data_IF_109661181816
#
_entry.id   IF_109661181816
#
_cell.length_a   1.000
_cell.length_b   1.000
_cell.length_c   1.000
_cell.angle_alpha   90.00
_cell.angle_beta   90.00
_cell.angle_gamma   90.00
#
_symmetry.space_group_name_H-M   'P 1'
#
loop_
_entity.id
_entity.type
_entity.pdbx_description
1 polymer ?
#
# COMPACT_ATOMS: atom_id res chain seq x y z
N UNK A 1 8.88 16.99 -30.22
CA UNK A 1 9.20 15.95 -29.03
C UNK A 1 8.37 14.65 -28.39
N UNK A 2 7.06 15.38 -27.64
CA UNK A 2 6.61 14.41 -27.41
C UNK A 2 5.46 13.22 -28.01
N UNK A 3 5.50 13.53 -29.27
CA UNK A 3 4.72 12.92 -29.97
C UNK A 3 5.66 11.41 -30.44
N UNK A 4 6.62 11.73 -30.81
CA UNK A 4 7.64 10.34 -31.46
C UNK A 4 7.80 9.63 -29.92
N UNK A 5 7.78 9.91 -28.60
CA UNK A 5 7.98 8.75 -27.36
C UNK A 5 6.56 8.06 -27.50
N UNK A 6 5.40 8.76 -27.93
CA UNK A 6 4.32 7.93 -27.75
C UNK A 6 4.14 6.79 -28.98
N UNK A 7 4.49 7.26 -29.76
CA UNK A 7 4.16 6.10 -31.09
C UNK A 7 5.19 4.78 -30.97
N UNK A 8 6.88 5.03 -30.44
CA UNK A 8 7.66 4.32 -29.92
C UNK A 8 7.38 3.42 -28.62
N UNK A 9 6.44 4.08 -28.17
CA UNK A 9 5.53 3.08 -26.69
C UNK A 9 4.65 2.26 -27.03
N UNK A 10 4.07 2.74 -28.11
CA UNK A 10 2.68 1.87 -28.77
C UNK A 10 3.37 0.84 -29.36
N UNK A 11 4.28 0.94 -30.42
CA UNK A 11 5.01 0.44 -31.06
C UNK A 11 5.44 -0.85 -30.43
N UNK A 12 6.20 -0.90 -28.98
CA UNK A 12 6.61 -1.94 -28.07
C UNK A 12 5.77 -2.35 -27.64
N UNK A 13 4.64 -2.14 -27.19
CA UNK A 13 3.85 -2.40 -26.22
C UNK A 13 2.94 -3.24 -27.58
N UNK A 14 2.77 -3.31 -28.52
CA UNK A 14 2.35 -4.09 -29.40
C UNK A 14 2.89 -5.58 -29.71
N UNK A 15 4.39 -4.98 -29.32
CA UNK A 15 5.05 -6.36 -29.91
C UNK A 15 5.44 -7.35 -28.36
N UNK A 16 5.29 -6.94 -27.60
CA UNK A 16 4.76 -7.76 -26.40
C UNK A 16 3.73 -8.14 -25.92
N UNK A 17 2.44 -7.73 -26.60
CA UNK A 17 1.20 -8.28 -27.46
C UNK A 17 1.67 -9.58 -28.06
N UNK A 18 2.41 -9.60 -29.10
CA UNK A 18 2.43 -10.87 -29.50
C UNK A 18 3.43 -11.80 -29.29
N UNK A 19 4.19 -11.45 -28.97
CA UNK A 19 5.45 -12.31 -27.73
C UNK A 19 4.28 -13.14 -26.95
N UNK A 20 3.45 -12.57 -26.14
CA UNK A 20 2.66 -12.99 -25.40
C UNK A 20 0.84 -13.78 -25.92
N UNK A 21 1.14 -14.08 -27.39
CA UNK A 21 0.16 -14.79 -27.95
C UNK A 21 -1.10 -13.44 -27.97
N UNK A 22 -1.24 -12.96 -28.18
CA UNK A 22 -2.19 -11.68 -28.47
C UNK A 22 -2.04 -11.57 -29.30
N UNK A 23 -3.08 -11.71 -30.21
CA UNK A 23 -3.25 -11.45 -32.05
C UNK A 23 -2.96 -9.74 -32.07
N UNK A 24 -2.05 -9.31 -33.01
CA UNK A 24 -2.00 -7.73 -33.37
C UNK A 24 -2.54 -7.71 -34.76
N UNK A 25 -3.62 -7.01 -35.34
CA UNK A 25 -4.05 -6.88 -36.49
C UNK A 25 -3.24 -5.07 -37.23
N UNK A 26 -2.75 -4.68 -37.71
CA UNK A 26 -2.46 -3.75 -38.82
C UNK A 26 -1.70 -2.75 -37.58
N UNK A 27 -0.75 -2.94 -37.16
CA UNK A 27 0.19 -2.15 -36.28
C UNK A 27 -0.63 -1.17 -35.48
N UNK A 28 -1.78 -1.70 -35.54
CA UNK A 28 -2.62 -0.07 -34.41
C UNK A 28 -3.50 -1.03 -33.68
N UNK A 29 -4.29 -2.38 -33.69
CA UNK A 29 -5.01 -2.86 -33.09
C UNK A 29 -4.61 -4.04 -32.61
N UNK A 30 -5.34 -4.26 -31.43
CA UNK A 30 -5.23 -5.91 -30.76
C UNK A 30 -6.38 -6.39 -30.94
N UNK A 31 -6.30 -8.13 -30.92
CA UNK A 31 -7.94 -8.74 -31.07
C UNK A 31 -7.84 -9.17 -29.61
N UNK A 32 -9.33 -9.06 -28.68
CA UNK A 32 -9.07 -9.58 -27.60
C UNK A 32 -10.06 -10.68 -27.45
N UNK A 33 -11.34 -11.05 -28.59
CA UNK A 33 -11.92 -11.92 -28.95
C UNK A 33 -12.94 -11.69 -29.91
N UNK A 34 -13.59 -12.62 -30.75
CA UNK A 34 -14.68 -12.22 -31.64
C UNK A 34 -16.04 -12.48 -31.16
N UNK A 35 -16.93 -11.50 -31.81
CA UNK A 35 -18.08 -11.49 -31.29
C UNK A 35 -19.31 -12.00 -32.45
N UNK A 36 -19.53 -12.73 -32.35
CA UNK A 36 -20.68 -13.14 -33.06
C UNK A 36 -21.95 -12.47 -33.20
N UNK A 37 -22.51 -11.68 -34.03
CA UNK A 37 -23.99 -10.65 -34.53
C UNK A 37 -25.14 -11.45 -34.06
N UNK A 38 -24.83 -12.49 -34.66
CA UNK A 38 -25.90 -13.43 -34.90
C UNK A 38 -26.75 -14.19 -33.51
N UNK A 39 -25.47 -14.97 -33.03
CA UNK A 39 -25.81 -15.38 -31.68
C UNK A 39 -25.19 -14.37 -30.55
N UNK A 40 -25.51 -13.40 -30.66
CA UNK A 40 -25.05 -12.54 -29.74
C UNK A 40 -24.07 -12.83 -28.40
N UNK A 41 -22.95 -13.70 -28.86
CA UNK A 41 -22.12 -13.91 -27.62
C UNK A 41 -20.92 -13.90 -28.49
N UNK A 42 -19.94 -14.17 -27.60
CA UNK A 42 -18.23 -14.11 -28.13
C UNK A 42 -18.42 -15.73 -28.43
N UNK A 43 -17.37 -16.07 -29.13
CA UNK A 43 -16.60 -17.00 -30.07
C UNK A 43 -16.54 -18.01 -28.74
N UNK A 44 -15.12 -17.16 -27.90
CA UNK A 44 -14.21 -18.01 -27.29
C UNK A 44 -15.30 -17.78 -25.59
N UNK A 45 -14.69 -17.99 -24.62
CA UNK A 45 -15.03 -18.12 -23.16
C UNK A 45 -14.32 -16.75 -22.76
N UNK A 46 -15.38 -16.47 -21.91
CA UNK A 46 -15.39 -15.19 -21.68
C UNK A 46 -14.55 -14.99 -20.38
N UNK A 47 -13.73 -15.95 -19.84
CA UNK A 47 -12.53 -16.45 -18.95
C UNK A 47 -11.27 -16.03 -19.71
N UNK A 48 -11.33 -16.47 -21.30
CA UNK A 48 -10.20 -16.41 -21.95
C UNK A 48 -10.01 -14.91 -22.74
N UNK A 49 -11.06 -14.21 -22.61
CA UNK A 49 -11.21 -12.85 -23.25
C UNK A 49 -10.94 -12.08 -22.09
N UNK A 50 -11.31 -11.95 -20.89
CA UNK A 50 -10.96 -11.35 -19.83
C UNK A 50 -9.12 -11.95 -19.56
N UNK A 51 -8.78 -12.53 -19.79
CA UNK A 51 -7.48 -12.92 -19.65
C UNK A 51 -6.37 -11.99 -20.49
N UNK A 52 -7.11 -12.36 -21.80
CA UNK A 52 -6.07 -11.49 -22.66
C UNK A 52 -6.60 -9.88 -22.57
N UNK A 53 -7.32 -9.43 -21.67
CA UNK A 53 -7.87 -7.88 -21.44
C UNK A 53 -7.35 -7.49 -20.34
N UNK A 54 -6.84 -8.41 -19.51
CA UNK A 54 -5.79 -7.99 -18.13
C UNK A 54 -4.81 -8.17 -18.73
N UNK A 55 -4.25 -9.24 -19.35
CA UNK A 55 -2.44 -8.78 -19.87
C UNK A 55 -2.72 -8.05 -20.69
N UNK A 56 -3.29 -7.64 -21.77
CA UNK A 56 -2.74 -6.54 -22.81
C UNK A 56 -2.83 -5.14 -21.49
N UNK A 57 -3.51 -5.01 -20.95
CA UNK A 57 -3.69 -3.46 -20.02
C UNK A 57 -2.27 -3.45 -18.86
N UNK A 58 -1.89 -4.81 -18.44
CA UNK A 58 -0.30 -4.65 -17.38
C UNK A 58 0.50 -4.40 -18.60
N UNK A 59 0.98 -4.95 -19.66
CA UNK A 59 1.60 -4.91 -20.45
C UNK A 59 2.17 -3.65 -21.11
N UNK A 60 0.81 -2.79 -21.16
CA UNK A 60 0.52 -1.32 -21.74
C UNK A 60 0.91 -0.62 -20.60
N UNK A 61 0.64 -1.06 -19.33
CA UNK A 61 1.47 -0.15 -18.19
C UNK A 61 2.33 -0.51 -17.82
N UNK A 62 3.47 -2.06 -17.97
CA UNK A 62 4.48 -1.89 -18.24
C UNK A 62 5.24 -1.10 -19.10
N UNK A 63 5.06 -0.92 -20.26
CA UNK A 63 6.06 -0.25 -21.27
C UNK A 63 5.50 1.60 -20.81
N UNK A 64 4.90 1.60 -20.30
CA UNK A 64 4.22 3.29 -20.52
C UNK A 64 4.88 3.56 -18.93
N UNK A 65 5.48 2.99 -18.52
CA UNK A 65 5.58 3.12 -16.90
C UNK A 65 5.03 4.38 -15.80
N UNK A 66 3.47 3.78 -16.29
CA UNK A 66 2.51 4.96 -15.54
C UNK A 66 1.97 3.70 -14.28
N UNK A 67 2.22 4.58 -12.88
CA UNK A 67 2.38 3.41 -11.75
C UNK A 67 3.53 3.19 -11.63
N UNK A 68 4.46 2.62 -10.95
CA UNK A 68 6.03 2.33 -10.50
C UNK A 68 5.49 0.30 -10.95
N UNK A 69 4.96 0.17 -11.75
CA UNK A 69 4.59 -1.64 -12.19
C UNK A 69 5.27 -1.82 -13.71
N UNK A 70 6.83 -2.48 -13.39
CA UNK A 70 7.29 -2.86 -13.87
C UNK A 70 7.41 -4.47 -14.13
N UNK A 71 7.33 -5.39 -15.29
CA UNK A 71 7.78 -6.92 -14.93
C UNK A 71 9.17 -6.76 -14.59
N UNK A 72 10.13 -7.75 -13.98
CA UNK A 72 10.90 -8.27 -13.78
C UNK A 72 11.64 -8.76 -15.67
N UNK A 73 12.48 -8.08 -16.11
CA UNK A 73 13.11 -8.72 -17.10
C UNK A 73 13.50 -9.83 -17.07
N UNK A 74 13.43 -10.61 -17.50
CA UNK A 74 13.91 -12.02 -17.28
C UNK A 74 15.31 -12.19 -18.03
N UNK A 75 16.75 -12.02 -17.24
CA UNK A 75 17.65 -12.49 -17.57
C UNK A 75 18.13 -13.61 -18.29
N UNK A 76 17.58 -13.90 -19.61
CA UNK A 76 18.09 -14.66 -20.31
C UNK A 76 19.72 -15.53 -19.58
N UNK A 77 19.73 -16.54 -18.66
CA UNK A 77 20.52 -17.30 -18.41
C UNK A 77 20.91 -18.34 -19.54
N UNK A 78 22.28 -17.75 -20.28
CA UNK A 78 22.59 -17.98 -21.56
C UNK A 78 23.30 -19.52 -21.00
N UNK A 79 22.88 -20.65 -20.94
CA UNK A 79 23.43 -22.25 -21.04
C UNK A 79 24.68 -22.29 -21.17
N UNK A 80 26.02 -22.09 -20.20
CA UNK A 80 27.13 -22.54 -20.17
C UNK A 80 27.76 -23.29 -18.97
N UNK A 81 27.56 -24.64 -19.30
CA UNK A 81 27.58 -25.44 -17.49
C UNK A 81 29.07 -25.46 -17.53
N UNK A 82 29.17 -24.88 -16.03
CA UNK A 82 30.36 -25.73 -15.14
C UNK A 82 30.14 -25.53 -13.72
N UNK A 83 29.93 -26.47 -13.29
CA UNK A 83 29.94 -27.19 -11.90
C UNK A 83 30.84 -26.17 -11.14
N UNK A 84 30.42 -25.66 -10.25
CA UNK A 84 30.66 -25.49 -8.70
C UNK A 84 29.87 -24.41 -7.86
N UNK A 85 29.54 -25.88 -7.01
CA UNK A 85 28.03 -25.85 -5.94
C UNK A 85 28.72 -24.47 -4.96
N UNK A 86 27.84 -22.93 -5.01
CA UNK A 86 27.82 -22.59 -3.95
C UNK A 86 26.09 -22.42 -3.28
N UNK A 87 25.99 -22.92 -2.29
CA UNK A 87 24.79 -22.94 -1.36
C UNK A 87 24.97 -21.94 -1.19
N UNK A 88 23.68 -20.55 -1.85
CA UNK A 88 23.85 -19.66 -1.29
C UNK A 88 22.09 -19.64 -0.12
N UNK A 89 22.49 -19.60 1.27
CA UNK A 89 21.78 -19.76 2.37
C UNK A 89 21.49 -18.00 2.28
N UNK A 90 20.51 -17.55 1.35
CA UNK A 90 19.42 -16.68 2.10
C UNK A 90 18.33 -16.28 0.84
N UNK A 91 17.68 -17.51 0.40
CA UNK A 91 16.17 -17.25 0.17
C UNK A 91 15.76 -16.70 1.35
N UNK A 92 15.56 -15.15 1.16
CA UNK A 92 14.20 -14.64 1.74
C UNK A 92 12.78 -15.01 1.53
N UNK A 93 12.59 -16.31 2.49
CA UNK A 93 11.21 -16.25 2.47
C UNK A 93 10.45 -15.27 2.00
N UNK A 94 9.80 -15.10 0.62
CA UNK A 94 8.79 -13.94 0.57
C UNK A 94 7.44 -14.05 1.09
N UNK A 95 7.52 -13.66 2.39
CA UNK A 95 6.34 -14.04 3.64
C UNK A 95 5.00 -13.06 2.87
N UNK A 96 3.98 -13.42 2.21
CA UNK A 96 2.96 -12.42 1.50
C UNK A 96 1.94 -12.25 2.64
N UNK A 97 2.10 -11.00 2.82
CA UNK A 97 0.83 -10.29 3.89
C UNK A 97 -0.65 -9.82 3.09
N UNK A 98 -1.40 -10.86 3.06
CA UNK A 98 -2.41 -10.75 2.56
C UNK A 98 -3.65 -10.20 3.67
N UNK A 99 -4.20 -9.30 3.02
CA UNK A 99 -4.84 -8.65 4.23
C UNK A 99 -6.21 -9.10 3.96
N UNK A 100 -6.77 -9.47 5.42
CA UNK A 100 -8.87 -9.16 5.05
C UNK A 100 -9.89 -8.81 6.20
N UNK A 101 -9.80 -7.92 5.79
CA UNK A 101 -11.27 -7.21 6.46
C UNK A 101 -12.48 -8.04 6.77
N UNK A 102 -12.87 -9.30 6.72
CA UNK A 102 -13.59 -9.47 7.27
C UNK A 102 -13.69 -10.09 9.00
N UNK A 103 -14.84 -9.43 9.63
CA UNK A 103 -15.23 -9.61 10.95
C UNK A 103 -15.13 -10.35 11.78
N UNK A 104 -15.63 -11.58 11.03
CA UNK A 104 -16.04 -12.85 11.48
C UNK A 104 -14.25 -13.47 12.15
N UNK A 105 -13.46 -13.86 10.82
CA UNK A 105 -12.10 -13.75 10.99
C UNK A 105 -11.64 -13.45 11.75
N UNK A 106 -11.65 -12.17 11.73
CA UNK A 106 -10.74 -11.00 12.96
C UNK A 106 -11.18 -11.21 14.06
N UNK A 107 -12.72 -11.50 14.53
CA UNK A 107 -12.75 -11.31 15.90
C UNK A 107 -12.84 -13.11 15.82
N UNK A 108 -12.91 -13.93 15.15
CA UNK A 108 -11.89 -15.51 15.91
C UNK A 108 -10.45 -15.12 16.36
N UNK A 109 -9.69 -14.50 15.32
CA UNK A 109 -8.30 -14.45 15.86
C UNK A 109 -7.71 -13.78 17.08
N UNK A 110 -9.43 -12.91 17.30
CA UNK A 110 -8.70 -12.04 18.50
C UNK A 110 -9.28 -13.03 19.80
N UNK A 111 -10.15 -13.59 19.72
CA UNK A 111 -10.86 -14.76 20.56
C UNK A 111 -9.87 -15.74 20.81
N UNK A 112 -8.94 -16.08 20.01
CA UNK A 112 -8.02 -17.59 19.88
C UNK A 112 -6.58 -16.70 20.76
N UNK A 113 -6.83 -15.58 20.87
CA UNK A 113 -5.43 -15.13 21.98
C UNK A 113 -6.21 -15.29 23.34
N UNK A 114 -4.93 -14.68 24.11
CA UNK A 114 -4.76 -14.82 25.70
C UNK A 114 -5.81 -13.47 26.20
N UNK A 115 -5.97 -12.52 25.40
CA UNK A 115 -6.47 -11.58 25.74
C UNK A 115 -8.16 -11.38 25.67
N UNK A 116 -9.11 -10.91 26.60
CA UNK A 116 -9.99 -11.16 26.19
C UNK A 116 -10.66 -9.77 26.31
N UNK A 117 -11.64 -9.27 25.16
CA UNK A 117 -12.15 -7.77 24.73
C UNK A 117 -13.91 -8.50 24.16
N UNK A 118 -15.06 -7.56 24.65
CA UNK A 118 -15.69 -7.75 24.66
C UNK A 118 -16.16 -7.43 22.82
N UNK A 119 -16.96 -8.13 22.42
CA UNK A 119 -17.88 -8.51 20.58
C UNK A 119 -17.90 -7.38 20.49
N UNK A 120 -19.08 -6.51 21.14
CA UNK A 120 -19.13 -5.29 20.51
C UNK A 120 -18.32 -4.50 20.40
N UNK A 121 -17.34 -4.12 21.45
CA UNK A 121 -16.14 -3.05 21.10
C UNK A 121 -15.39 -3.58 20.11
N UNK A 122 -15.11 -4.88 19.56
CA UNK A 122 -14.11 -5.38 18.23
C UNK A 122 -15.60 -4.47 17.84
N UNK A 123 -16.65 -5.33 17.50
CA UNK A 123 -17.39 -4.98 16.44
C UNK A 123 -17.45 -3.17 16.18
N UNK A 124 -17.25 -2.95 17.40
CA UNK A 124 -17.56 -1.07 16.89
C UNK A 124 -16.12 -0.39 16.38
N UNK A 125 -15.05 -1.05 17.07
CA UNK A 125 -13.78 -0.53 16.38
C UNK A 125 -14.18 -1.00 14.85
N UNK A 126 -14.28 -2.05 14.27
CA UNK A 126 -14.33 -3.12 13.19
C UNK A 126 -15.02 -1.62 12.36
N UNK A 127 -16.33 -1.32 12.65
CA UNK A 127 -16.86 -0.50 11.63
C UNK A 127 -16.71 1.02 11.98
N UNK A 128 -16.30 1.36 12.57
CA UNK A 128 -15.41 3.03 12.41
C UNK A 128 -14.64 2.68 12.06
N UNK A 129 -13.04 1.55 11.38
CA UNK A 129 -12.59 1.67 10.80
C UNK A 129 -12.67 1.11 9.25
N UNK A 130 -13.94 0.88 8.66
CA UNK A 130 -14.26 -0.02 8.02
C UNK A 130 -15.74 0.74 7.36
N UNK A 131 -16.30 1.70 7.79
CA UNK A 131 -17.70 2.48 7.30
C UNK A 131 -17.46 3.57 6.07
N UNK A 132 -16.10 4.15 5.83
CA UNK A 132 -15.88 5.34 5.62
C UNK A 132 -14.51 4.83 4.49
N UNK A 133 -14.87 5.36 3.25
CA UNK A 133 -13.51 4.62 2.10
C UNK A 133 -12.09 5.52 2.03
N UNK A 134 -11.54 6.25 3.20
CA UNK A 134 -11.04 7.21 3.00
C UNK A 134 -10.56 7.95 4.64
N UNK A 135 -11.76 7.71 5.56
CA UNK A 135 -11.08 8.27 6.79
C UNK A 135 -11.40 6.99 8.05
N UNK A 136 -10.43 6.71 7.93
CA UNK A 136 -10.12 5.73 9.09
C UNK A 136 -9.57 6.06 10.36
N UNK A 137 -10.24 6.83 11.00
CA UNK A 137 -9.57 7.06 12.18
C UNK A 137 -10.91 7.31 13.24
N UNK A 138 -10.35 6.37 14.44
CA UNK A 138 -10.75 5.81 15.58
C UNK A 138 -10.05 6.36 16.88
N UNK A 139 -10.96 7.01 17.72
CA UNK A 139 -10.38 7.30 19.14
C UNK A 139 -10.54 6.32 20.30
N UNK A 140 -9.65 5.54 20.85
CA UNK A 140 -9.83 4.61 21.86
C UNK A 140 -10.05 5.04 23.26
N UNK A 141 -11.55 5.74 23.62
CA UNK A 141 -11.02 6.45 25.00
C UNK A 141 -11.20 5.50 26.33
N UNK A 142 -10.54 5.51 27.20
CA UNK A 142 -10.97 4.43 28.26
C UNK A 142 -9.38 4.65 29.82
N UNK A 143 -9.81 4.31 30.57
CA UNK A 143 -8.89 4.79 32.04
C UNK A 143 -7.31 3.93 31.30
N UNK A 144 -6.15 4.18 31.88
CA UNK A 144 -5.09 3.71 31.48
C UNK A 144 -4.94 2.05 32.24
N UNK A 145 -4.27 1.43 31.23
CA UNK A 145 -4.48 -0.25 31.51
C UNK A 145 -5.55 -1.16 31.28
N UNK A 146 -6.56 -0.42 30.40
CA UNK A 146 -7.76 -1.06 30.00
C UNK A 146 -7.76 -1.93 28.44
N UNK A 147 -6.04 -1.67 28.12
CA UNK A 147 -5.48 -2.53 26.50
C UNK A 147 -5.94 -1.92 25.53
N UNK A 148 -6.38 -0.96 25.54
CA UNK A 148 -6.50 -0.37 24.23
C UNK A 148 -5.61 -0.16 23.54
N UNK A 149 -4.15 0.03 23.62
CA UNK A 149 -2.93 -0.43 22.64
C UNK A 149 -2.84 -1.86 22.54
N UNK A 150 -3.06 -2.72 23.39
CA UNK A 150 -3.37 -4.07 22.71
C UNK A 150 -4.51 -4.72 21.75
N UNK A 151 -6.10 -4.17 22.32
CA UNK A 151 -6.86 -3.76 21.03
C UNK A 151 -6.47 -3.55 19.52
N UNK A 152 -5.67 -2.17 19.36
CA UNK A 152 -5.06 -1.72 18.32
C UNK A 152 -4.39 -3.55 17.44
N UNK A 153 -3.49 -3.04 18.46
CA UNK A 153 -2.09 -3.97 18.05
C UNK A 153 -2.79 -5.49 17.11
N UNK A 154 -3.88 -5.93 18.30
CA UNK A 154 -4.14 -7.27 17.85
C UNK A 154 -4.91 -7.31 16.71
N UNK A 155 -6.23 -6.08 16.67
CA UNK A 155 -6.85 -6.22 15.24
C UNK A 155 -6.17 -6.13 14.06
N UNK A 156 -4.73 -5.31 14.23
CA UNK A 156 -3.98 -4.81 13.05
C UNK A 156 -3.25 -6.28 12.94
N UNK A 157 -2.46 -7.33 13.67
CA UNK A 157 -2.49 -8.43 13.43
C UNK A 157 -3.57 -9.63 12.66
N UNK A 158 -4.61 -9.45 13.19
CA UNK A 158 -6.01 -9.86 12.88
C UNK A 158 -6.26 -9.94 11.45
N UNK A 159 -6.29 -8.75 10.88
CA UNK A 159 -6.57 -8.59 9.31
C UNK A 159 -5.36 -8.85 8.57
N UNK A 160 -4.24 -9.09 8.97
CA UNK A 160 -3.05 -10.26 8.03
C UNK A 160 -3.18 -11.58 8.73
N UNK A 161 -4.45 -11.82 9.17
CA UNK A 161 -3.84 -13.40 9.91
C UNK A 161 -3.10 -13.64 11.04
N UNK A 162 -2.06 -12.77 11.89
CA UNK A 162 -0.78 -12.91 12.39
C UNK A 162 -1.23 -13.02 14.09
N UNK A 163 -0.47 -13.89 14.50
CA UNK A 163 -0.60 -14.04 15.82
C UNK A 163 -0.29 -12.57 16.63
N UNK A 164 -1.15 -12.51 17.71
CA UNK A 164 -0.39 -11.39 18.82
C UNK A 164 0.86 -11.05 18.90
N UNK A 165 1.96 -11.78 19.01
CA UNK A 165 3.58 -11.89 19.28
C UNK A 165 3.89 -11.20 17.92
N UNK A 166 3.32 -11.66 16.55
CA UNK A 166 3.70 -11.31 15.55
C UNK A 166 4.18 -9.94 15.18
N UNK A 167 5.49 -9.51 14.48
CA UNK A 167 5.83 -8.51 14.22
C UNK A 167 5.12 -8.41 12.94
N UNK A 168 4.41 -6.83 12.54
CA UNK A 168 3.72 -6.91 11.87
C UNK A 168 4.06 -5.41 10.73
N UNK A 169 4.99 -5.78 10.10
CA UNK A 169 5.18 -4.61 9.04
C UNK A 169 4.63 -3.42 8.49
N UNK A 170 2.96 -3.84 8.74
CA UNK A 170 2.44 -2.74 8.54
C UNK A 170 1.92 -2.13 9.76
N UNK A 171 1.93 -2.08 11.04
CA UNK A 171 1.43 -1.72 12.01
C UNK A 171 2.86 -0.59 12.97
N UNK A 172 3.08 0.47 13.10
CA UNK A 172 3.73 1.30 13.77
C UNK A 172 2.27 1.74 15.18
N UNK A 173 3.26 1.37 16.45
CA UNK A 173 2.87 2.15 17.61
C UNK A 173 3.91 3.36 17.92
N UNK A 174 3.04 4.70 18.22
CA UNK A 174 4.10 5.54 18.38
C UNK A 174 3.43 6.16 19.40
N UNK A 175 4.55 6.27 20.65
CA UNK A 175 4.26 7.22 22.12
C UNK A 175 4.03 8.67 21.43
N UNK A 176 3.12 8.58 21.70
CA UNK A 176 3.27 10.20 21.67
C UNK A 176 4.00 11.29 23.03
N UNK A 177 5.01 12.14 22.68
CA UNK A 177 5.72 12.97 23.26
C UNK A 177 5.26 14.25 23.79
N UNK A 178 5.31 14.70 25.26
CA UNK A 178 4.33 15.94 26.08
C UNK A 178 5.64 17.43 25.06
N UNK A 179 6.26 16.91 24.23
CA UNK A 179 6.82 17.54 23.73
C UNK A 179 6.43 18.17 22.39
N UNK A 180 5.85 17.63 21.98
CA UNK A 180 5.20 17.75 20.91
C UNK A 180 4.16 18.91 20.62
N UNK A 181 4.82 20.09 19.68
CA UNK A 181 4.08 21.21 19.59
C UNK A 181 3.71 21.64 18.84
N UNK A 182 3.78 20.54 17.44
CA UNK A 182 3.05 21.10 16.07
C UNK A 182 3.32 19.79 15.33
N UNK A 183 2.79 19.87 13.69
CA UNK A 183 2.83 18.92 12.75
C UNK A 183 3.95 18.06 12.96
N UNK A 184 5.51 18.95 13.29
CA UNK A 184 6.50 18.06 12.56
C UNK A 184 6.94 16.86 13.41
N UNK A 185 6.61 16.78 14.69
CA UNK A 185 6.46 15.39 15.34
C UNK A 185 6.08 14.10 14.44
N UNK A 186 4.75 14.70 13.63
CA UNK A 186 4.03 13.60 12.53
C UNK A 186 4.94 13.58 11.64
N UNK A 187 5.16 14.73 10.64
CA UNK A 187 6.04 14.48 9.22
C UNK A 187 7.31 14.86 9.51
N UNK A 188 8.09 15.31 10.37
CA UNK A 188 9.64 15.74 10.61
C UNK A 188 9.22 16.95 9.59
N UNK A 189 10.75 17.47 9.60
CA UNK A 189 11.73 18.75 9.03
C UNK A 189 12.65 18.73 8.77
N UNK A 190 13.48 19.97 8.47
CA UNK A 190 14.70 19.55 7.76
C UNK A 190 15.51 20.35 8.81
N UNK A 191 16.52 19.23 9.40
CA UNK A 191 17.57 20.20 10.28
C UNK A 191 18.94 20.85 9.56
N UNK A 192 19.14 22.09 9.25
CA UNK A 192 19.80 22.98 9.25
C UNK A 192 21.32 22.37 9.85
N UNK A 193 21.46 21.79 10.77
CA UNK A 193 22.40 20.91 12.13
C UNK A 193 22.71 19.82 11.61
N UNK A 194 22.22 19.21 10.96
CA UNK A 194 22.39 17.52 10.89
C UNK A 194 22.33 17.64 8.95
N UNK A 195 22.05 18.80 8.09
CA UNK A 195 21.86 18.94 7.07
C UNK A 195 21.36 17.69 5.99
N UNK A 196 20.13 17.35 6.84
CA UNK A 196 19.15 16.34 6.61
C UNK A 196 17.80 16.86 7.18
N UNK A 197 16.92 15.62 6.00
CA UNK A 197 15.37 15.50 6.79
C UNK A 197 15.46 14.86 7.87
N UNK A 198 14.59 15.35 9.00
CA UNK A 198 14.56 14.14 10.00
C UNK A 198 13.15 13.38 10.06
N UNK A 199 13.10 12.54 9.09
CA UNK A 199 11.97 11.59 9.29
C UNK A 199 11.51 10.55 10.06
N UNK A 200 10.31 11.06 10.98
CA UNK A 200 9.53 10.26 11.74
C UNK A 200 8.97 8.84 11.64
N UNK A 201 8.61 8.28 12.40
CA UNK A 201 8.03 6.94 12.24
C UNK A 201 6.82 7.23 11.32
N UNK A 202 5.83 8.25 11.87
CA UNK A 202 4.74 8.23 11.14
C UNK A 202 4.68 8.59 9.48
N UNK A 203 5.88 9.56 9.11
CA UNK A 203 6.00 9.67 7.74
C UNK A 203 6.71 8.60 6.94
N UNK A 204 7.28 7.61 7.68
CA UNK A 204 7.78 6.47 6.88
C UNK A 204 7.06 5.63 6.83
N UNK A 205 5.63 5.54 7.39
CA UNK A 205 4.36 4.51 7.23
C UNK A 205 3.60 5.37 6.41
N UNK A 206 3.28 6.29 6.19
CA UNK A 206 3.39 7.41 5.25
C UNK A 206 3.34 7.23 3.85
N UNK A 207 4.52 6.85 3.98
CA UNK A 207 5.56 7.23 2.52
C UNK A 207 5.33 5.05 1.87
N UNK A 208 5.20 4.24 3.30
CA UNK A 208 5.58 2.99 2.64
C UNK A 208 3.84 2.69 2.40
N UNK A 209 2.62 3.08 3.11
CA UNK A 209 1.26 3.25 2.31
C UNK A 209 1.13 4.19 1.12
N UNK A 210 1.98 4.90 0.51
CA UNK A 210 2.21 5.35 -0.20
C UNK A 210 3.00 4.37 -1.56
N UNK A 211 3.56 3.79 -1.46
CA UNK A 211 4.22 2.60 -2.12
C UNK A 211 3.27 1.32 -1.89
N UNK A 212 2.38 0.82 -1.06
CA UNK A 212 1.82 -0.39 -1.05
C UNK A 212 0.19 0.15 -0.88
N UNK A 213 -0.13 0.46 -1.84
CA UNK A 213 -1.60 1.09 -1.67
C UNK A 213 -3.00 0.21 -1.72
N UNK A 214 -2.14 -1.14 -2.02
CA UNK A 214 -3.64 -2.05 -1.59
C UNK A 214 -3.44 -3.04 -0.32
N UNK A 215 -2.13 -2.42 0.54
CA UNK A 215 -2.18 -2.95 1.78
C UNK A 215 -2.65 -1.85 3.03
N UNK A 216 -3.79 -2.56 3.47
CA UNK A 216 -4.10 -1.39 5.17
C UNK A 216 -2.88 -1.34 5.95
N UNK A 217 -2.36 0.15 6.29
CA UNK A 217 -1.37 0.43 7.45
C UNK A 217 -1.80 0.98 8.67
N UNK A 218 -1.63 0.79 9.82
CA UNK A 218 -1.80 1.23 11.07
C UNK A 218 -0.94 1.77 11.84
N UNK A 219 -1.17 3.00 11.98
CA UNK A 219 -0.57 4.00 12.84
C UNK A 219 -1.48 3.43 14.34
N UNK A 220 -1.16 3.69 15.30
CA UNK A 220 -1.22 3.75 16.73
C UNK A 220 -0.95 4.58 17.73
N UNK A 221 -1.10 5.90 17.60
CA UNK A 221 -1.23 6.84 18.54
C UNK A 221 -1.21 6.40 19.81
N UNK A 222 -0.36 6.19 21.20
CA UNK A 222 -0.10 5.86 22.19
C UNK A 222 0.08 7.00 23.05
N UNK A 223 -0.75 7.07 24.15
CA UNK A 223 -0.94 8.29 25.25
C UNK A 223 -0.97 10.16 24.48
N UNK A 224 -2.08 9.51 23.56
CA UNK A 224 -2.18 10.62 22.88
C UNK A 224 -2.38 12.10 23.23
N UNK A 225 -3.02 11.84 24.65
CA UNK A 225 -3.88 13.23 25.47
C UNK A 225 -2.12 13.52 26.04
N UNK A 226 -0.96 13.34 26.07
CA UNK A 226 0.31 13.53 26.77
C UNK A 226 0.17 15.09 26.07
N UNK A 227 0.27 15.60 24.66
CA UNK A 227 0.59 16.78 24.09
C UNK A 227 -1.32 17.44 24.02
N UNK A 228 -1.07 18.37 23.12
CA UNK A 228 -2.51 18.94 23.00
C UNK A 228 -2.51 18.72 21.53
N UNK A 229 -3.39 17.37 21.13
CA UNK A 229 -3.66 16.88 19.69
C UNK A 229 -4.01 17.76 18.92
N UNK A 230 -5.00 19.25 18.99
CA UNK A 230 -4.77 19.58 17.95
C UNK A 230 -3.84 20.63 17.35
N UNK A 231 -2.42 20.36 17.81
CA UNK A 231 -1.45 20.96 17.90
C UNK A 231 -0.71 20.14 16.75
N UNK A 232 -0.46 18.84 17.32
CA UNK A 232 0.56 18.03 16.12
C UNK A 232 -0.58 17.06 15.37
N UNK A 233 -1.95 16.92 15.43
CA UNK A 233 -2.63 16.25 14.67
C UNK A 233 -3.30 17.34 13.81
N UNK A 234 -3.20 18.35 13.73
CA UNK A 234 -4.11 19.00 12.92
C UNK A 234 -3.65 19.16 11.33
N UNK A 235 -2.49 18.96 10.93
CA UNK A 235 -2.28 19.20 9.59
C UNK A 235 -2.93 18.01 8.77
N UNK A 236 -2.89 16.48 10.03
CA UNK A 236 -2.97 15.09 9.52
C UNK A 236 -4.31 15.37 9.59
N UNK A 237 -5.56 15.63 10.06
CA UNK A 237 -6.81 16.10 10.10
C UNK A 237 -7.35 17.01 8.52
N UNK A 238 -6.77 17.99 8.78
CA UNK A 238 -6.81 18.72 7.82
C UNK A 238 -6.65 18.04 6.15
N UNK A 239 -5.16 17.33 6.00
CA UNK A 239 -5.07 16.43 4.85
C UNK A 239 -6.24 15.42 4.65
N UNK A 240 -7.14 14.47 5.75
CA UNK A 240 -8.09 13.81 5.09
C UNK A 240 -9.29 14.33 5.10
N UNK A 241 -9.56 15.55 5.54
CA UNK A 241 -10.82 16.32 5.44
C UNK A 241 -11.00 17.01 3.54
N UNK A 242 -9.86 17.59 3.67
CA UNK A 242 -9.60 18.53 2.57
C UNK A 242 -9.08 17.84 1.21
N UNK A 243 -8.60 16.41 1.30
CA UNK A 243 -7.72 15.50 0.10
C UNK A 243 -6.47 16.64 -0.20
N UNK A 244 -6.30 17.54 0.48
CA UNK A 244 -4.83 18.73 -0.02
C UNK A 244 -3.60 17.67 0.34
N UNK A 245 -2.65 18.19 -0.50
CA UNK A 245 -1.44 17.79 -0.04
C UNK A 245 -0.53 18.75 1.27
N UNK A 246 -0.15 17.90 2.11
CA UNK A 246 0.60 18.72 3.24
C UNK A 246 1.73 18.96 2.81
N UNK A 247 2.56 20.11 3.11
CA UNK A 247 3.86 20.44 2.74
C UNK A 247 4.63 20.27 3.69
N UNK A 248 5.61 19.47 3.18
CA UNK A 248 7.00 18.67 3.69
C UNK A 248 7.97 19.72 3.97
N UNK A 249 8.61 20.18 2.73
CA UNK A 249 9.70 21.35 2.74
C UNK A 249 9.83 21.83 1.03
N UNK A 250 10.77 22.74 1.06
CA UNK A 250 10.51 23.24 -0.55
C UNK A 250 12.08 23.35 -1.02
N UNK A 251 12.50 22.37 -1.27
CA UNK A 251 13.73 21.97 -1.62
C UNK A 251 14.20 21.31 -2.53
N UNK A 252 14.45 21.10 -3.30
CA UNK A 252 15.16 20.60 -4.46
C UNK A 252 15.92 19.29 -4.95
N UNK A 253 17.03 19.59 -3.59
CA UNK A 253 18.01 18.75 -3.36
C UNK A 253 17.63 17.00 -2.19
N UNK A 254 16.19 17.09 -2.32
CA UNK A 254 15.86 16.03 -1.71
C UNK A 254 14.86 15.30 -2.37
N UNK A 255 15.81 14.50 -3.28
CA UNK A 255 14.93 13.51 -3.98
C UNK A 255 14.02 12.35 -3.27
N UNK A 256 14.65 11.59 -2.29
CA UNK A 256 13.73 10.55 -1.31
C UNK A 256 12.60 11.22 -0.79
N UNK A 257 12.83 12.08 -0.65
CA UNK A 257 11.64 12.53 0.23
C UNK A 257 10.52 13.91 -0.35
N UNK A 258 9.24 13.22 -0.60
CA UNK A 258 8.17 14.33 -1.77
C UNK A 258 8.33 16.00 -0.69
N UNK A 259 8.08 16.90 -1.42
CA UNK A 259 8.05 18.23 -1.15
C UNK A 259 6.84 18.21 -0.32
N UNK A 260 6.03 17.60 -0.81
CA UNK A 260 4.56 17.32 -0.36
C UNK A 260 4.11 16.21 -0.58
N UNK A 261 3.08 15.81 0.68
CA UNK A 261 2.54 14.52 0.82
C UNK A 261 1.02 14.71 0.68
N UNK A 262 0.17 13.65 0.45
CA UNK A 262 -1.02 13.08 0.71
C UNK A 262 -1.30 12.24 1.97
N UNK A 263 -2.35 12.17 2.28
CA UNK A 263 -2.70 11.02 3.17
C UNK A 263 -3.65 10.25 2.39
N UNK A 264 -3.05 8.92 2.46
CA UNK A 264 -3.44 7.55 1.41
C UNK A 264 -4.71 6.75 2.10
N UNK A 265 -5.69 6.46 1.34
CA UNK A 265 -7.05 6.00 1.85
C UNK A 265 -6.22 4.53 2.53
N UNK A 266 -5.77 3.77 2.98
CA UNK A 266 -5.17 2.31 2.93
C UNK A 266 -3.89 3.01 4.52
N UNK A 267 -4.41 4.03 4.98
CA UNK A 267 -3.87 4.43 6.18
C UNK A 267 -4.64 4.67 7.31
#
# INVERSE_FOLDING_TARGET
MHNQDNETLKHRALDLLKEHNIQVRHDSEYLIGTYNNFEQQFEEDLAVIKGRFVCAALLFAHVSGRGSFKFPENQVITDEATSDTLVDEDSEETVDYNSNFNFSVIFETIQNCSLTFDKDLIRDLHLNLTALNDKHFVILSGISGTGKTQLAKLYANAVYGLPYEADNPYLSIIPVRPDWTDGTALFGYYSSFENRYIMTEFLRVLLHAHKEREKPHFIVLDEMNLARVEYYLSDYLSGVESHKEIPLHNRDDLEEIPSKISIPPNL
#
